data_IF_224007633153
#
_entry.id   IF_224007633153
#
_cell.length_a   1.000
_cell.length_b   1.000
_cell.length_c   1.000
_cell.angle_alpha   90.00
_cell.angle_beta   90.00
_cell.angle_gamma   90.00
#
_symmetry.space_group_name_H-M   'P 1'
#
loop_
_entity.id
_entity.type
_entity.pdbx_description
1 polymer ?
#
# COMPACT_ATOMS: atom_id res chain seq x y z
N UNK A 1 11.26 -5.38 -27.33
CA UNK A 1 9.15 -5.24 -27.55
C UNK A 1 8.81 -5.96 -26.65
N UNK A 2 9.24 -6.38 -25.30
CA UNK A 2 8.35 -6.98 -24.53
C UNK A 2 8.39 -5.84 -23.41
N UNK A 3 8.49 -4.96 -22.48
CA UNK A 3 8.48 -4.55 -21.62
C UNK A 3 7.77 -3.57 -21.98
N UNK A 4 7.97 -2.57 -23.32
CA UNK A 4 7.20 -1.51 -23.13
C UNK A 4 5.64 -1.90 -23.69
N UNK A 5 5.63 -2.84 -24.11
CA UNK A 5 4.22 -3.95 -24.46
C UNK A 5 3.35 -3.98 -22.83
N UNK A 6 4.03 -4.74 -22.36
CA UNK A 6 3.45 -5.03 -20.70
C UNK A 6 3.25 -3.75 -20.20
N UNK A 7 3.94 -2.52 -19.85
CA UNK A 7 3.76 -1.62 -19.56
C UNK A 7 2.42 -0.57 -19.81
N UNK A 8 2.10 -0.90 -21.12
CA UNK A 8 1.38 -0.08 -22.35
C UNK A 8 -0.10 -0.97 -21.42
N UNK A 9 0.29 -2.47 -21.57
CA UNK A 9 -1.12 -3.16 -21.02
C UNK A 9 -1.92 -2.94 -20.08
N UNK A 10 -0.47 -2.62 -19.42
CA UNK A 10 -1.23 -2.54 -17.98
C UNK A 10 -1.54 -1.14 -17.51
N UNK A 11 -1.33 -0.48 -18.10
CA UNK A 11 -1.97 1.41 -18.37
C UNK A 11 -3.37 0.92 -18.99
N UNK A 12 -3.50 0.19 -20.05
CA UNK A 12 -5.11 0.25 -20.89
C UNK A 12 -6.01 -0.42 -19.89
N UNK A 13 -5.26 -1.61 -18.71
CA UNK A 13 -6.54 -2.21 -18.00
C UNK A 13 -6.70 -1.28 -16.59
N UNK A 14 -5.46 -0.06 -16.23
CA UNK A 14 -5.72 0.45 -15.52
C UNK A 14 -6.78 1.76 -15.59
N UNK A 15 -6.76 2.11 -16.85
CA UNK A 15 -7.37 3.08 -17.51
C UNK A 15 -8.60 3.44 -16.84
N UNK A 16 -9.52 2.85 -17.11
CA UNK A 16 -10.91 2.39 -16.74
C UNK A 16 -11.42 2.62 -15.45
N UNK A 17 -10.81 2.36 -14.54
CA UNK A 17 -10.91 2.34 -13.06
C UNK A 17 -10.16 3.50 -12.57
N UNK A 18 -9.12 3.85 -13.17
CA UNK A 18 -8.73 5.56 -12.78
C UNK A 18 -9.88 6.66 -13.24
N UNK A 19 -10.13 6.29 -14.61
CA UNK A 19 -11.16 7.30 -15.21
C UNK A 19 -12.95 7.02 -14.07
N UNK A 20 -12.89 6.38 -13.85
CA UNK A 20 -14.44 5.80 -13.03
C UNK A 20 -13.92 7.00 -11.99
N UNK A 21 -12.67 6.32 -10.50
CA UNK A 21 -12.47 7.27 -9.52
C UNK A 21 -12.66 8.78 -9.56
N UNK A 22 -11.64 8.93 -11.06
CA UNK A 22 -11.65 10.62 -11.57
C UNK A 22 -12.77 11.36 -11.46
N UNK A 23 -14.20 10.47 -12.25
CA UNK A 23 -15.66 10.78 -12.13
C UNK A 23 -16.68 10.72 -11.41
N UNK A 24 -16.49 9.66 -10.04
CA UNK A 24 -16.50 9.85 -9.10
C UNK A 24 -16.31 11.26 -7.98
N UNK A 25 -14.66 11.39 -8.19
CA UNK A 25 -14.25 12.56 -7.29
C UNK A 25 -15.06 13.83 -7.94
N UNK A 26 -14.79 14.00 -9.48
CA UNK A 26 -15.67 15.21 -10.19
C UNK A 26 -17.08 15.13 -9.63
N UNK A 27 -17.88 14.35 -9.69
CA UNK A 27 -19.46 14.33 -9.37
C UNK A 27 -19.90 14.53 -7.35
N UNK A 28 -18.28 14.06 -6.72
CA UNK A 28 -18.48 14.60 -5.36
C UNK A 28 -18.61 16.31 -5.32
N UNK A 29 -17.49 16.46 -5.72
CA UNK A 29 -17.35 17.88 -5.94
C UNK A 29 -18.34 18.92 -6.27
N UNK A 30 -19.38 18.57 -7.29
CA UNK A 30 -20.04 18.95 -8.44
C UNK A 30 -21.36 19.05 -7.51
N UNK A 31 -21.84 18.25 -6.51
CA UNK A 31 -22.93 17.90 -5.28
C UNK A 31 -22.53 19.25 -4.94
N UNK A 32 -21.20 18.96 -4.21
CA UNK A 32 -21.58 20.03 -2.64
C UNK A 32 -20.96 21.18 -3.54
N UNK A 33 -21.12 21.39 -4.60
CA UNK A 33 -20.97 22.78 -5.09
C UNK A 33 -21.96 23.95 -5.60
N UNK A 34 -23.36 22.45 -6.33
CA UNK A 34 -24.94 22.45 -6.03
C UNK A 34 -25.57 22.94 -4.69
N UNK A 35 -25.16 22.10 -3.96
CA UNK A 35 -25.38 22.45 -2.25
C UNK A 35 -25.17 24.07 -2.03
N UNK A 36 -23.88 24.34 -1.99
CA UNK A 36 -23.33 25.70 -1.65
C UNK A 36 -24.38 26.80 -2.17
N UNK A 37 -24.46 26.75 -3.97
CA UNK A 37 -25.05 27.43 -4.62
C UNK A 37 -27.10 27.87 -4.28
N UNK A 38 -27.23 25.99 -4.12
CA UNK A 38 -28.86 26.43 -3.52
C UNK A 38 -28.94 26.81 -1.51
N UNK A 39 -27.72 26.77 -1.09
CA UNK A 39 -27.70 27.46 0.08
C UNK A 39 -27.60 28.96 0.25
N UNK A 40 -26.87 29.17 -0.69
CA UNK A 40 -26.95 30.74 -1.38
C UNK A 40 -27.93 31.46 -1.93
N UNK A 41 -28.67 30.74 -2.41
CA UNK A 41 -29.44 31.24 -2.90
C UNK A 41 -31.23 30.75 -2.09
N UNK A 42 -30.91 30.59 -1.29
CA UNK A 42 -32.08 30.41 0.06
C UNK A 42 -31.71 31.36 1.28
N UNK A 43 -30.89 32.14 0.59
CA UNK A 43 -30.60 33.51 2.09
C UNK A 43 -30.17 33.20 3.29
N UNK A 44 -29.75 32.08 3.48
CA UNK A 44 -29.33 31.47 5.16
C UNK A 44 -27.81 32.04 4.72
N UNK A 45 -28.02 32.75 5.76
CA UNK A 45 -26.16 33.56 6.98
C UNK A 45 -25.85 31.84 7.16
N UNK A 46 -24.44 32.19 6.92
CA UNK A 46 -23.55 31.08 7.62
C UNK A 46 -23.84 29.65 7.72
N UNK A 47 -22.57 29.26 6.65
CA UNK A 47 -21.70 28.31 7.63
C UNK A 47 -20.39 28.39 6.58
N UNK A 48 -19.43 29.40 6.90
CA UNK A 48 -18.10 29.64 5.83
C UNK A 48 -17.63 28.38 6.42
N UNK A 49 -18.37 27.12 6.00
CA UNK A 49 -16.82 26.12 5.84
C UNK A 49 -16.13 26.53 4.84
N UNK A 50 -14.86 25.84 5.07
CA UNK A 50 -13.40 26.11 4.22
C UNK A 50 -14.02 24.89 3.20
N UNK A 51 -14.44 25.11 2.13
CA UNK A 51 -14.28 23.79 0.70
C UNK A 51 -13.14 23.42 0.75
N UNK A 52 -12.47 22.30 0.80
CA UNK A 52 -11.70 21.50 0.27
C UNK A 52 -11.86 20.90 -1.27
N UNK A 53 -11.74 21.18 -2.23
CA UNK A 53 -11.88 20.48 -3.09
C UNK A 53 -11.62 19.21 -3.09
N UNK A 54 -11.96 18.25 -4.01
CA UNK A 54 -11.65 16.93 -3.61
C UNK A 54 -10.94 16.44 -4.91
N UNK A 55 -10.95 16.58 -6.36
CA UNK A 55 -10.52 16.39 -7.51
C UNK A 55 -9.14 17.87 -7.19
N UNK A 56 -7.91 17.49 -6.86
CA UNK A 56 -7.10 17.84 -6.73
C UNK A 56 -6.00 17.75 -7.89
N UNK A 57 -5.53 18.24 -8.34
CA UNK A 57 -4.26 17.62 -9.10
C UNK A 57 -3.40 16.54 -9.00
N UNK A 58 -3.13 17.20 -7.72
CA UNK A 58 -2.48 16.29 -6.30
C UNK A 58 -3.08 14.93 -6.16
N UNK A 59 -4.25 15.09 -5.55
CA UNK A 59 -5.47 13.73 -5.71
C UNK A 59 -5.36 13.24 -6.81
N UNK A 60 -5.29 13.61 -8.15
CA UNK A 60 -5.34 12.61 -9.31
C UNK A 60 -3.86 11.92 -9.49
N UNK A 61 -2.94 12.64 -8.94
CA UNK A 61 -1.38 11.96 -9.04
C UNK A 61 -1.32 10.96 -8.14
N UNK A 62 -2.08 10.89 -6.69
CA UNK A 62 -2.23 10.50 -5.72
C UNK A 62 -2.81 8.93 -5.82
N UNK A 63 -4.14 9.01 -6.60
CA UNK A 63 -4.93 8.11 -7.12
C UNK A 63 -4.26 7.36 -8.20
N UNK A 64 -3.62 7.63 -9.27
CA UNK A 64 -2.49 7.15 -10.42
C UNK A 64 -1.36 6.55 -9.69
N UNK A 65 -0.70 6.71 -8.87
CA UNK A 65 0.36 6.34 -8.08
C UNK A 65 0.04 5.11 -7.16
N UNK A 66 -1.67 4.69 -6.79
CA UNK A 66 -1.78 4.39 -5.79
C UNK A 66 -2.44 2.62 -6.97
N UNK A 67 -2.56 3.04 -8.39
CA UNK A 67 -2.93 2.15 -9.58
C UNK A 67 -1.90 1.66 -10.07
N UNK A 68 -0.80 2.39 -9.73
CA UNK A 68 0.91 1.67 -10.52
C UNK A 68 1.30 0.90 -9.53
N UNK A 69 0.78 0.99 -7.86
CA UNK A 69 1.57 0.69 -6.96
C UNK A 69 0.83 -0.97 -7.39
N UNK A 70 -0.25 -0.79 -7.13
CA UNK A 70 -0.94 -2.05 -6.78
C UNK A 70 -0.91 -2.67 -8.74
N UNK A 71 -0.76 -2.69 -9.45
CA UNK A 71 -0.80 -3.56 -10.82
C UNK A 71 0.95 -3.88 -10.83
N UNK A 72 1.91 -3.23 -9.99
CA UNK A 72 3.24 -3.68 -10.11
C UNK A 72 3.76 -4.46 -8.78
N UNK A 73 2.65 -4.49 -8.08
CA UNK A 73 2.61 -5.80 -6.93
C UNK A 73 3.34 -6.63 -7.65
N UNK A 74 3.95 -7.49 -6.78
CA UNK A 74 4.92 -8.59 -7.33
C UNK A 74 4.53 -9.65 -6.54
N UNK A 75 3.46 -9.63 -5.29
CA UNK A 75 2.44 -10.46 -4.53
C UNK A 75 1.56 -10.81 -5.13
N UNK A 76 1.12 -12.13 -5.52
CA UNK A 76 -0.45 -12.51 -5.63
C UNK A 76 -0.73 -13.68 -5.04
N UNK A 77 -1.97 -13.21 -4.98
CA UNK A 77 -2.69 -14.59 -4.16
C UNK A 77 -2.85 -15.88 -5.08
N UNK A 78 -2.44 -17.04 -4.78
CA UNK A 78 -2.25 -18.14 -5.51
C UNK A 78 -0.46 -18.67 -6.48
N UNK A 79 -0.29 -17.24 -6.58
CA UNK A 79 1.57 -17.63 -7.06
C UNK A 79 2.17 -17.39 -5.69
N UNK A 80 3.48 -17.90 -6.27
CA UNK A 80 4.39 -17.98 -5.07
C UNK A 80 5.12 -17.01 -4.53
N UNK A 81 4.97 -17.04 -3.35
CA UNK A 81 5.47 -15.87 -2.36
C UNK A 81 6.68 -15.86 -2.81
N UNK A 82 6.82 -14.36 -2.69
CA UNK A 82 8.52 -13.59 -3.04
C UNK A 82 9.18 -14.29 -1.86
N UNK A 83 10.66 -14.26 -1.97
CA UNK A 83 12.02 -15.16 -1.25
C UNK A 83 12.61 -13.94 -1.20
N UNK A 84 11.86 -12.36 -0.37
CA UNK A 84 12.78 -11.28 -0.73
C UNK A 84 13.71 -11.20 0.33
N UNK A 85 14.86 -10.80 0.73
CA UNK A 85 16.14 -10.58 1.74
C UNK A 85 15.43 -9.69 2.56
N UNK A 86 15.75 -10.28 3.70
CA UNK A 86 15.42 -9.60 5.24
C UNK A 86 16.64 -9.82 5.89
N UNK A 87 16.86 -9.02 7.40
CA UNK A 87 17.94 -9.07 8.14
C UNK A 87 17.65 -9.91 9.10
N UNK A 88 17.89 -11.09 9.70
CA UNK A 88 18.02 -11.44 10.98
C UNK A 88 18.50 -10.98 12.32
N UNK A 89 17.17 -10.69 12.98
CA UNK A 89 18.01 -9.21 14.32
C UNK A 89 17.75 -10.49 15.48
N UNK A 90 19.31 -10.76 16.22
CA UNK A 90 18.84 -11.21 17.64
C UNK A 90 18.55 -10.86 18.59
N UNK A 91 17.02 -11.64 19.27
CA UNK A 91 16.82 -11.37 20.63
C UNK A 91 18.08 -10.89 21.86
N UNK A 92 17.41 -9.98 22.20
CA UNK A 92 18.47 -10.17 23.30
C UNK A 92 17.71 -11.06 24.60
N UNK A 93 16.56 -11.31 24.40
CA UNK A 93 16.07 -12.55 25.39
C UNK A 93 16.52 -13.88 25.52
N UNK A 94 17.25 -14.01 25.88
CA UNK A 94 18.11 -15.38 26.61
C UNK A 94 18.10 -14.94 27.78
N UNK A 95 17.16 -15.69 28.89
CA UNK A 95 17.27 -15.99 30.35
C UNK A 95 18.39 -16.52 30.87
N UNK A 96 19.39 -16.62 31.87
CA UNK A 96 20.48 -17.01 32.39
C UNK A 96 20.16 -19.15 32.65
N UNK A 97 19.21 -19.28 31.76
CA UNK A 97 19.11 -21.32 32.12
C UNK A 97 18.33 -21.68 31.11
N UNK A 98 19.77 -21.89 30.10
CA UNK A 98 19.52 -23.14 29.15
C UNK A 98 20.94 -23.47 28.65
N UNK A 99 21.45 -24.89 29.68
CA UNK A 99 22.45 -25.50 29.20
C UNK A 99 22.77 -25.86 27.89
N UNK A 100 24.58 -26.07 27.65
CA UNK A 100 25.00 -27.14 26.83
C UNK A 100 23.87 -26.93 25.48
N UNK A 101 24.09 -25.99 24.25
CA UNK A 101 24.64 -26.17 23.05
C UNK A 101 25.20 -25.21 22.40
N UNK A 102 25.82 -25.83 21.66
CA UNK A 102 26.44 -25.41 20.70
C UNK A 102 26.45 -23.71 20.70
N UNK A 103 27.38 -22.64 20.81
CA UNK A 103 27.05 -21.29 20.39
C UNK A 103 27.22 -21.11 19.10
N UNK A 104 26.42 -21.01 18.12
CA UNK A 104 26.33 -20.69 16.89
C UNK A 104 26.26 -19.22 17.57
N UNK A 105 27.28 -18.66 16.80
CA UNK A 105 27.29 -17.02 17.33
C UNK A 105 26.53 -16.42 16.06
N UNK A 106 25.23 -16.34 16.30
CA UNK A 106 24.27 -15.94 15.64
C UNK A 106 25.02 -14.11 15.00
N UNK A 107 25.62 -14.02 14.28
CA UNK A 107 26.12 -12.12 13.87
C UNK A 107 24.79 -11.69 13.73
N UNK A 108 24.35 -11.29 14.70
CA UNK A 108 23.49 -10.01 14.45
C UNK A 108 23.28 -8.96 13.53
N UNK A 109 22.37 -9.39 12.65
CA UNK A 109 22.89 -8.38 11.01
C UNK A 109 23.01 -9.50 9.72
N UNK A 110 23.12 -10.77 10.07
CA UNK A 110 22.74 -11.50 9.07
C UNK A 110 22.11 -11.58 7.95
N UNK A 111 22.46 -11.12 6.75
CA UNK A 111 21.01 -11.29 5.78
C UNK A 111 20.65 -12.33 5.49
N UNK A 112 19.48 -12.67 5.04
CA UNK A 112 18.82 -14.28 4.48
C UNK A 112 17.50 -13.58 4.07
N UNK A 113 16.91 -14.98 4.16
CA UNK A 113 15.56 -14.58 2.70
C UNK A 113 14.25 -15.03 3.56
N UNK A 114 13.08 -14.24 3.15
CA UNK A 114 12.06 -14.45 3.49
C UNK A 114 11.23 -16.40 3.87
N UNK A 115 12.17 -16.92 3.20
CA UNK A 115 11.40 -18.43 3.18
C UNK A 115 12.33 -19.31 3.82
N UNK A 116 13.48 -18.62 4.25
CA UNK A 116 14.69 -19.24 5.09
C UNK A 116 13.87 -19.49 6.28
N UNK A 117 12.53 -18.61 6.79
CA UNK A 117 11.86 -19.40 7.62
C UNK A 117 10.63 -19.77 7.98
N UNK A 118 10.34 -20.70 6.79
CA UNK A 118 9.07 -21.04 6.03
C UNK A 118 9.66 -22.95 7.14
N UNK A 119 8.42 -23.63 6.94
CA UNK A 119 8.61 -25.42 7.67
C UNK A 119 7.10 -25.83 6.23
N UNK A 120 7.65 -26.91 6.25
CA UNK A 120 7.35 -27.44 4.90
C UNK A 120 5.88 -27.99 5.38
N UNK A 121 5.74 -28.04 6.68
CA UNK A 121 4.62 -28.65 7.39
C UNK A 121 3.29 -27.56 8.48
N UNK A 122 4.28 -26.40 7.97
CA UNK A 122 3.39 -25.21 9.16
C UNK A 122 3.45 -24.05 8.10
N UNK A 123 2.27 -23.15 7.81
CA UNK A 123 2.33 -21.61 7.31
C UNK A 123 2.86 -21.20 7.90
N UNK A 124 3.97 -20.12 6.99
CA UNK A 124 4.47 -18.77 7.53
C UNK A 124 3.50 -17.72 7.74
N UNK A 125 3.93 -17.05 8.89
CA UNK A 125 2.69 -15.80 8.69
C UNK A 125 3.30 -14.94 9.41
N UNK A 126 3.48 -13.72 8.06
CA UNK A 126 4.33 -12.76 8.39
C UNK A 126 3.51 -11.32 8.22
N UNK A 127 4.12 -10.40 9.48
CA UNK A 127 3.63 -9.14 9.75
C UNK A 127 4.58 -7.59 9.41
N UNK A 128 4.07 -7.53 9.14
CA UNK A 128 4.79 -6.30 8.80
C UNK A 128 4.98 -4.95 9.73
N UNK A 129 5.25 -4.55 9.94
CA UNK A 129 5.16 -3.45 10.81
C UNK A 129 6.46 -2.14 11.39
N UNK A 130 6.42 -1.23 11.82
CA UNK A 130 7.32 -0.08 12.68
C UNK A 130 6.65 0.74 13.80
N UNK A 131 7.98 0.98 14.68
CA UNK A 131 7.48 1.45 15.74
C UNK A 131 7.85 3.01 15.26
N UNK A 132 6.51 3.46 15.33
CA UNK A 132 6.25 4.76 15.08
C UNK A 132 6.05 5.67 16.40
#
# INVERSE_FOLDING_TARGET
MGILSIDLLITLQILPVFFSNCLFLALYDSVILLKHVVLLLSRSKSTRGEWRRMLTSEGLRCVWKSFLLDAYKQVKLGEDAPNSSVVRVSSPEGGPNSGNSVREKTVDGVQCHLLDFASAERPLVVNFGSAT
#
